data_IF_685579584963
#
_entry.id   IF_685579584963
#
_cell.length_a   1.000
_cell.length_b   1.000
_cell.length_c   1.000
_cell.angle_alpha   90.00
_cell.angle_beta   90.00
_cell.angle_gamma   90.00
#
_symmetry.space_group_name_H-M   'P 1'
#
loop_
_entity.id
_entity.type
_entity.pdbx_description
1 polymer ?
#
# COMPACT_ATOMS: atom_id res chain seq x y z
N UNK A 1 9.97 6.25 -17.34
CA UNK A 1 9.14 4.13 -18.37
C UNK A 1 7.86 3.96 -17.66
N UNK A 2 6.99 3.63 -18.85
CA UNK A 2 5.97 3.09 -17.97
C UNK A 2 6.19 1.10 -17.95
N UNK A 3 5.75 0.39 -16.78
CA UNK A 3 6.06 -0.83 -16.78
C UNK A 3 5.46 -1.37 -17.87
N UNK A 4 6.09 -2.42 -18.97
CA UNK A 4 5.66 -3.28 -19.69
C UNK A 4 5.67 -4.55 -19.05
N UNK A 5 4.13 -5.03 -19.22
CA UNK A 5 4.26 -6.65 -19.02
C UNK A 5 5.25 -7.59 -19.43
N UNK A 6 6.39 -8.46 -18.52
CA UNK A 6 6.64 -9.28 -18.86
C UNK A 6 8.39 -8.37 -18.71
N UNK A 7 8.69 -7.10 -18.75
CA UNK A 7 10.03 -6.65 -19.24
C UNK A 7 10.98 -6.91 -17.18
N UNK A 8 9.87 -6.89 -16.49
CA UNK A 8 10.64 -7.10 -14.86
C UNK A 8 9.96 -8.23 -14.23
N UNK A 9 10.81 -9.35 -13.76
CA UNK A 9 10.67 -9.97 -12.86
C UNK A 9 9.91 -9.62 -11.39
N UNK A 10 9.04 -9.78 -11.05
CA UNK A 10 8.50 -9.70 -9.62
C UNK A 10 8.81 -10.50 -8.66
N UNK A 11 9.24 -10.29 -7.52
CA UNK A 11 9.49 -11.50 -6.39
C UNK A 11 8.02 -11.68 -5.38
N UNK A 12 7.36 -12.67 -5.54
CA UNK A 12 6.20 -12.86 -4.91
C UNK A 12 6.09 -12.75 -3.60
N UNK A 13 7.76 -12.90 -3.18
CA UNK A 13 7.88 -12.77 -1.58
C UNK A 13 7.87 -11.76 -1.42
N UNK A 14 8.81 -10.98 -1.85
CA UNK A 14 8.73 -9.36 -1.02
C UNK A 14 8.02 -8.14 -1.96
N UNK A 15 8.77 -8.26 -3.55
CA UNK A 15 7.93 -7.07 -4.50
C UNK A 15 6.38 -7.08 -4.44
N UNK A 16 5.44 -8.19 -4.85
CA UNK A 16 3.55 -8.29 -4.31
C UNK A 16 3.50 -7.98 -2.75
N UNK A 17 4.48 -7.94 -1.10
CA UNK A 17 3.70 -7.91 -0.32
C UNK A 17 3.89 -6.35 -0.33
N UNK A 18 5.34 -5.46 -0.78
CA UNK A 18 5.06 -4.23 -0.96
C UNK A 18 4.11 -3.33 -1.24
N UNK A 19 3.92 -3.94 -2.81
CA UNK A 19 2.70 -3.64 -3.56
C UNK A 19 1.60 -3.27 -3.09
N UNK A 20 1.01 -4.49 -2.36
CA UNK A 20 -0.35 -5.24 -1.23
C UNK A 20 -0.31 -3.96 -0.12
N UNK A 21 0.86 -3.43 0.50
CA UNK A 21 0.64 -2.24 1.51
C UNK A 21 0.60 -0.94 0.98
N UNK A 22 1.52 -0.84 -0.01
CA UNK A 22 0.96 0.42 -0.76
C UNK A 22 0.04 0.44 -0.91
N UNK A 23 -0.97 -0.09 -1.54
CA UNK A 23 -2.15 -0.17 -1.62
C UNK A 23 -3.11 -0.01 -0.47
N UNK A 24 -3.20 -0.94 0.34
CA UNK A 24 -3.68 -0.90 1.57
C UNK A 24 -3.37 0.58 2.12
N UNK A 25 -2.41 0.99 2.27
CA UNK A 25 -1.80 2.18 3.43
C UNK A 25 -2.45 3.28 2.56
N UNK A 26 -2.91 3.73 1.19
CA UNK A 26 -3.51 4.64 0.23
C UNK A 26 -2.49 5.41 0.09
N UNK A 27 -1.91 6.54 1.46
CA UNK A 27 -0.44 6.98 0.52
C UNK A 27 0.03 6.29 1.84
N UNK A 28 1.42 6.95 1.44
CA UNK A 28 2.66 6.56 2.66
C UNK A 28 3.87 6.63 2.69
N UNK A 29 4.74 7.21 3.72
CA UNK A 29 5.79 7.56 3.42
C UNK A 29 7.04 6.52 3.49
N UNK A 30 8.23 6.79 2.76
CA UNK A 30 8.87 6.07 2.58
C UNK A 30 9.14 5.03 3.94
N UNK A 31 9.46 5.77 5.11
CA UNK A 31 9.81 5.13 6.72
C UNK A 31 8.55 4.01 7.23
N UNK A 32 7.42 4.87 6.96
CA UNK A 32 6.33 4.17 7.57
C UNK A 32 6.42 2.52 6.43
N UNK A 33 6.36 2.69 5.43
CA UNK A 33 6.71 1.58 4.36
C UNK A 33 7.53 0.58 4.54
N UNK A 34 8.69 1.09 5.36
CA UNK A 34 9.93 0.29 5.44
C UNK A 34 9.76 -0.66 6.90
N UNK A 35 8.57 0.53 7.72
CA UNK A 35 8.36 0.43 9.44
C UNK A 35 7.49 -1.27 8.78
N UNK A 36 6.49 -1.55 8.16
CA UNK A 36 5.43 -2.19 7.54
C UNK A 36 6.06 -3.21 7.20
N UNK A 37 7.34 -3.07 6.47
CA UNK A 37 7.80 -4.36 5.96
C UNK A 37 8.71 -5.44 6.28
N UNK A 38 9.68 -4.32 7.14
CA UNK A 38 10.06 -5.28 8.75
C UNK A 38 9.31 -5.80 9.04
N UNK A 39 8.09 -5.29 9.85
CA UNK A 39 7.34 -5.78 11.38
C UNK A 39 6.74 -7.44 10.25
N UNK A 40 6.31 -7.47 9.00
CA UNK A 40 5.83 -8.19 8.49
C UNK A 40 6.96 -9.50 7.61
N UNK A 41 8.31 -8.82 7.94
CA UNK A 41 9.74 -9.84 7.83
C UNK A 41 10.02 -10.15 6.36
N UNK A 42 9.55 -9.25 5.74
CA UNK A 42 9.72 -9.18 4.22
C UNK A 42 10.64 -8.37 3.55
N UNK A 43 11.21 -7.70 4.48
CA UNK A 43 12.39 -6.88 4.45
C UNK A 43 13.35 -6.60 5.40
N UNK A 44 14.75 -7.08 5.60
CA UNK A 44 15.66 -7.08 6.50
C UNK A 44 16.90 -5.96 6.33
N UNK A 45 16.68 -5.18 5.48
CA UNK A 45 17.92 -3.80 5.16
C UNK A 45 17.16 -2.96 4.75
N UNK A 46 17.62 -1.45 5.07
CA UNK A 46 16.97 -0.40 4.74
C UNK A 46 17.27 -0.11 3.25
N UNK A 47 18.76 -0.57 2.98
CA UNK A 47 19.14 -0.85 1.53
C UNK A 47 18.98 -1.94 0.82
N UNK A 48 18.69 -2.69 0.99
CA UNK A 48 17.47 -3.70 -0.05
C UNK A 48 16.27 -2.83 -0.08
N UNK A 49 15.23 -2.49 0.68
CA UNK A 49 14.34 -1.79 0.67
C UNK A 49 14.51 -0.01 -0.20
N UNK A 50 14.85 0.45 -0.13
CA UNK A 50 15.33 1.40 -1.12
C UNK A 50 15.71 1.14 -2.25
N UNK A 51 16.51 -0.02 -2.68
CA UNK A 51 16.67 -0.04 -3.74
C UNK A 51 15.39 -0.37 -4.52
N UNK A 52 14.79 -1.67 -4.02
CA UNK A 52 13.17 -2.43 -4.28
C UNK A 52 12.24 -1.32 -4.62
N UNK A 53 12.27 0.01 -3.61
CA UNK A 53 11.29 0.90 -4.08
C UNK A 53 11.49 1.52 -5.16
N UNK A 54 12.87 2.04 -5.43
CA UNK A 54 13.37 2.85 -6.63
C UNK A 54 12.98 2.36 -8.10
N UNK A 55 13.37 0.80 -8.15
CA UNK A 55 12.95 0.19 -9.16
C UNK A 55 11.70 0.09 -9.37
N UNK A 56 10.70 -0.03 -8.38
CA UNK A 56 9.07 -0.45 -8.61
C UNK A 56 8.65 0.94 -9.22
N UNK A 57 9.16 1.89 -8.66
CA UNK A 57 8.94 3.32 -9.61
C UNK A 57 9.77 4.02 -10.42
N UNK A 58 10.60 3.35 -10.71
CA UNK A 58 11.32 3.61 -12.00
C UNK A 58 10.88 2.35 -13.10
N UNK A 59 9.78 1.69 -12.72
CA UNK A 59 9.19 0.83 -13.72
C UNK A 59 7.37 1.11 -13.44
N UNK A 60 7.55 2.03 -12.42
CA UNK A 60 5.59 2.97 -12.90
C UNK A 60 4.83 2.35 -11.84
N UNK A 61 5.22 1.33 -11.20
CA UNK A 61 4.09 0.12 -10.15
C UNK A 61 4.43 1.00 -9.00
N UNK A 62 4.74 1.82 -8.54
CA UNK A 62 4.56 3.13 -7.58
C UNK A 62 4.81 4.08 -8.33
N UNK A 63 4.01 5.15 -7.35
CA UNK A 63 3.98 6.52 -7.70
C UNK A 63 4.73 7.15 -6.55
N UNK A 64 5.53 8.49 -6.82
CA UNK A 64 6.06 9.40 -5.82
C UNK A 64 5.08 10.33 -6.10
N UNK A 65 4.94 10.72 -4.73
CA UNK A 65 3.70 12.00 -4.54
C UNK A 65 4.75 13.65 -3.89
N UNK A 66 5.18 14.12 -5.25
CA UNK A 66 6.19 15.13 -4.31
C UNK A 66 5.32 16.29 -3.73
N UNK A 67 4.58 16.61 -4.40
CA UNK A 67 3.25 17.66 -3.71
C UNK A 67 2.68 17.44 -2.80
N UNK A 68 2.84 16.29 -2.17
CA UNK A 68 2.36 15.84 -1.08
C UNK A 68 3.53 15.13 0.30
N UNK A 69 4.87 15.35 0.11
CA UNK A 69 5.96 15.66 1.33
C UNK A 69 5.71 15.88 1.96
N UNK A 70 6.50 15.54 3.18
CA UNK A 70 5.91 16.13 4.59
C UNK A 70 7.18 16.46 4.86
N UNK A 71 8.16 17.21 5.11
CA UNK A 71 9.20 17.87 5.13
C UNK A 71 10.20 16.61 4.30
N UNK A 72 10.88 15.81 4.74
CA UNK A 72 11.98 15.55 3.87
C UNK A 72 10.92 13.85 4.02
N UNK A 73 10.29 13.77 3.61
CA UNK A 73 9.62 11.87 3.79
C UNK A 73 9.14 11.89 2.50
N UNK A 74 9.65 11.02 1.56
CA UNK A 74 9.10 11.02 0.50
C UNK A 74 7.67 10.24 0.54
N UNK A 75 6.12 10.87 0.06
CA UNK A 75 5.24 10.17 -0.21
C UNK A 75 5.08 8.85 -1.47
N UNK A 76 4.39 8.17 -1.15
CA UNK A 76 3.87 7.34 -2.02
C UNK A 76 2.87 6.85 -2.46
N UNK A 77 2.22 6.53 -3.58
CA UNK A 77 0.87 5.66 -3.92
C UNK A 77 1.00 4.79 -4.75
N UNK A 78 0.18 3.52 -5.21
CA UNK A 78 0.03 2.94 -5.69
C UNK A 78 -0.71 3.25 -7.48
N UNK A 79 0.23 3.39 -8.42
CA UNK A 79 -0.71 3.38 -9.43
C UNK A 79 -1.26 2.29 -10.26
N UNK A 80 -1.67 2.57 -11.36
CA UNK A 80 -2.72 1.94 -12.29
C UNK A 80 -1.98 0.67 -12.26
N UNK A 81 -0.61 0.68 -13.11
CA UNK A 81 0.13 -0.26 -13.47
C UNK A 81 0.18 -1.61 -12.24
N UNK A 82 0.89 -0.95 -10.85
CA UNK A 82 0.48 -1.79 -10.01
C UNK A 82 -0.14 -2.22 -9.50
N UNK A 83 -1.46 -1.61 -9.48
CA UNK A 83 -2.86 -1.92 -9.11
C UNK A 83 -2.90 -3.40 -10.01
N UNK A 84 -2.65 -3.31 -11.53
CA UNK A 84 -3.48 -4.24 -12.33
C UNK A 84 -2.51 -5.25 -12.31
N UNK A 85 -1.19 -5.17 -11.77
CA UNK A 85 -0.25 -6.08 -11.03
C UNK A 85 -0.90 -7.42 -10.04
N UNK A 86 -1.16 -6.52 -8.98
CA UNK A 86 -1.56 -7.08 -7.98
C UNK A 86 -3.03 -7.60 -8.14
N UNK A 87 -3.87 -7.63 -9.08
CA UNK A 87 -5.25 -7.97 -10.13
C UNK A 87 -4.67 -9.22 -10.60
N UNK A 88 -3.45 -9.40 -11.15
CA UNK A 88 -2.91 -10.27 -12.20
C UNK A 88 -2.58 -11.58 -11.07
N UNK A 89 -1.88 -11.39 -9.76
CA UNK A 89 -1.43 -12.28 -9.03
C UNK A 89 -2.23 -12.46 -8.07
N UNK A 90 -3.60 -12.30 -8.16
CA UNK A 90 -4.76 -12.33 -7.30
C UNK A 90 -5.20 -11.87 -5.81
N UNK A 91 -4.25 -10.68 -5.66
CA UNK A 91 -3.91 -10.56 -4.24
C UNK A 91 -4.84 -8.87 -4.10
N UNK A 92 -5.70 -8.43 -5.12
CA UNK A 92 -6.63 -7.28 -5.14
C UNK A 92 -8.24 -7.73 -5.91
N UNK A 93 -9.33 -7.40 -5.17
CA UNK A 93 -10.47 -8.04 -5.34
C UNK A 93 -10.89 -7.82 -6.91
N UNK A 94 -11.84 -8.78 -7.55
CA UNK A 94 -11.99 -8.53 -8.92
C UNK A 94 -13.18 -7.09 -8.85
N UNK A 95 -12.77 -6.33 -10.05
CA UNK A 95 -14.00 -5.47 -10.02
C UNK A 95 -12.99 -3.58 -9.39
N UNK A 96 -11.56 -3.76 -8.51
CA UNK A 96 -11.51 -2.55 -7.55
C UNK A 96 -10.14 -2.40 -8.66
N UNK A 97 -10.05 -1.58 -9.32
CA UNK A 97 -9.14 -0.73 -10.40
C UNK A 97 -9.26 0.91 -10.20
N UNK A 98 -9.82 1.47 -9.44
CA UNK A 98 -9.69 2.84 -8.75
C UNK A 98 -9.38 2.57 -7.52
N UNK A 99 -8.33 3.64 -7.02
CA UNK A 99 -7.53 3.52 -5.96
C UNK A 99 -8.77 4.70 -5.53
N UNK A 100 -8.71 5.66 -6.55
CA UNK A 100 -9.72 6.76 -6.04
C UNK A 100 -10.93 6.89 -5.37
N UNK A 101 -11.50 5.57 -5.01
CA UNK A 101 -12.82 5.73 -4.35
C UNK A 101 -12.81 5.86 -2.86
N UNK A 102 -11.57 6.10 -2.06
CA UNK A 102 -11.88 6.81 -0.82
C UNK A 102 -10.97 7.75 -0.69
N UNK A 103 -12.10 8.80 -0.86
CA UNK A 103 -11.71 10.15 -1.01
C UNK A 103 -11.33 10.84 0.44
N UNK A 104 -9.95 10.06 0.82
CA UNK A 104 -9.32 10.52 2.48
C UNK A 104 -8.48 11.60 1.88
N UNK A 105 -8.04 12.71 2.79
CA UNK A 105 -6.59 13.86 2.13
C UNK A 105 -5.64 12.35 2.88
N UNK A 106 -4.62 13.39 1.88
CA UNK A 106 -3.04 12.48 2.58
C UNK A 106 -2.86 12.12 3.86
N UNK A 107 -2.95 13.69 4.62
CA UNK A 107 -2.92 13.67 5.92
C UNK A 107 -3.44 12.65 6.82
N UNK A 108 -4.89 12.32 6.48
CA UNK A 108 -5.59 11.27 7.28
C UNK A 108 -5.06 9.67 7.13
N UNK A 109 -4.72 9.51 5.93
CA UNK A 109 -4.31 8.18 5.37
C UNK A 109 -2.74 7.95 6.53
N UNK A 110 -1.88 9.12 6.65
CA UNK A 110 -0.40 9.09 6.94
C UNK A 110 -0.73 8.80 8.10
N UNK A 111 -1.92 9.18 9.45
CA UNK A 111 -1.91 9.24 10.36
C UNK A 111 -2.49 7.78 10.77
N UNK A 112 -3.08 7.48 10.03
CA UNK A 112 -4.26 5.60 10.09
C UNK A 112 -2.92 5.04 9.85
N UNK A 113 -1.52 5.40 9.47
CA UNK A 113 -0.89 4.51 9.47
C UNK A 113 0.20 4.22 10.57
N UNK A 114 0.05 5.29 11.10
CA UNK A 114 0.87 5.81 12.17
C UNK A 114 0.26 4.79 13.66
N UNK A 115 -1.28 5.11 13.38
CA UNK A 115 -1.87 4.14 14.28
C UNK A 115 -1.55 2.70 14.05
N UNK A 116 -2.32 2.29 12.75
CA UNK A 116 -1.74 1.16 12.30
C UNK A 116 -0.08 0.26 12.89
N UNK A 117 0.91 1.23 12.58
CA UNK A 117 1.88 0.71 13.10
C UNK A 117 2.07 0.69 14.46
N UNK A 118 1.51 1.60 15.58
CA UNK A 118 1.48 1.75 16.95
C UNK A 118 1.04 0.75 17.72
N UNK A 119 -0.47 -0.01 16.60
CA UNK A 119 -0.86 -1.29 17.28
C UNK A 119 -0.02 -2.35 16.75
N UNK A 120 0.65 -2.40 15.89
CA UNK A 120 1.61 -3.71 15.96
C UNK A 120 2.58 -4.08 16.23
N UNK A 121 3.48 -2.75 16.48
CA UNK A 121 4.36 -2.34 17.43
C UNK A 121 4.22 -2.86 18.88
N UNK A 122 2.85 -2.73 19.71
CA UNK A 122 2.62 -2.97 20.94
C UNK A 122 1.82 -4.75 20.92
N UNK A 123 1.88 -5.61 20.00
CA UNK A 123 1.33 -6.73 19.63
C UNK A 123 -0.23 -6.24 20.16
N UNK A 124 -0.89 -5.39 20.07
CA UNK A 124 -2.21 -5.23 20.45
C UNK A 124 -3.04 -5.47 18.78
N UNK A 125 -2.44 -5.75 17.80
CA UNK A 125 -3.42 -5.57 17.12
C UNK A 125 -3.82 -7.39 16.58
N UNK A 126 -5.37 -7.84 16.11
CA UNK A 126 -4.79 -9.10 15.63
C UNK A 126 -4.91 -9.21 14.03
N UNK A 127 -5.55 -7.93 13.72
CA UNK A 127 -6.50 -7.89 12.11
C UNK A 127 -6.22 -6.61 11.86
N UNK A 128 -5.66 -5.91 10.85
CA UNK A 128 -6.12 -4.39 10.13
C UNK A 128 -6.73 -4.56 9.09
N UNK A 129 -8.07 -4.25 8.53
CA UNK A 129 -9.00 -4.03 7.48
C UNK A 129 -8.79 -2.81 7.11
N UNK A 130 -7.79 -2.78 5.84
CA UNK A 130 -8.38 -0.84 5.79
C UNK A 130 -9.33 -0.32 4.99
N UNK A 131 -9.40 0.98 4.87
CA UNK A 131 -10.53 1.60 4.03
C UNK A 131 -10.22 1.26 2.79
N UNK A 132 -9.44 0.84 1.82
CA UNK A 132 -9.97 0.41 0.77
C UNK A 132 -10.70 -0.83 0.57
N UNK A 133 -9.87 -1.94 1.38
CA UNK A 133 -11.02 -2.82 1.52
C UNK A 133 -12.19 -3.05 2.13
N UNK A 134 -12.63 -2.57 3.00
CA UNK A 134 -14.31 -2.48 3.10
C UNK A 134 -15.22 -1.38 2.45
N UNK A 135 -14.25 -0.49 2.08
CA UNK A 135 -14.96 0.05 0.45
C UNK A 135 -15.54 -1.21 -0.21
N UNK A 136 -14.34 -1.80 -1.00
CA UNK A 136 -14.49 -2.83 -1.87
C UNK A 136 -15.49 -3.89 -1.49
N UNK A 137 -15.68 -4.32 -0.28
CA UNK A 137 -16.12 -5.32 0.06
C UNK A 137 -17.80 -5.06 -0.06
N UNK A 138 -17.93 -3.51 0.75
CA UNK A 138 -19.10 -2.63 0.81
C UNK A 138 -19.80 -2.95 -1.10
N UNK A 139 -19.24 -2.64 -1.93
CA UNK A 139 -19.69 -2.39 -3.11
C UNK A 139 -20.47 -4.27 -3.70
N UNK A 140 -19.37 -4.70 -3.01
CA UNK A 140 -19.88 -6.06 -3.62
C UNK A 140 -20.69 -7.33 -2.72
N UNK A 141 -20.65 -6.69 -1.54
CA UNK A 141 -21.87 -7.89 -0.20
C UNK A 141 -22.39 -6.81 1.26
N UNK A 142 -21.96 -5.30 0.95
CA UNK A 142 -22.35 -4.61 1.87
C UNK A 142 -21.75 -5.26 3.69
N UNK A 143 -20.64 -5.77 3.22
CA UNK A 143 -20.59 -6.36 4.66
C UNK A 143 -20.28 -5.73 5.74
N UNK A 144 -20.39 -4.11 5.81
CA UNK A 144 -20.45 -3.47 6.93
C UNK A 144 -20.75 -2.36 6.81
N UNK A 145 -21.43 -2.34 7.92
CA UNK A 145 -22.42 -1.34 7.86
C UNK A 145 -22.23 0.09 7.40
N UNK A 146 -21.46 0.66 7.52
CA UNK A 146 -20.95 1.89 6.17
C UNK A 146 -19.28 1.90 6.59
N UNK A 147 -18.31 2.76 5.45
CA UNK A 147 -17.27 2.35 5.12
C UNK A 147 -16.66 3.36 5.94
N UNK A 148 -15.98 2.30 7.21
CA UNK A 148 -14.65 3.09 8.05
C UNK A 148 -13.81 3.03 7.84
N UNK A 149 -12.46 4.21 8.18
CA UNK A 149 -11.52 4.41 7.83
C UNK A 149 -10.31 2.92 7.95
N UNK A 150 -10.62 2.31 9.48
CA UNK A 150 -9.86 1.18 9.10
C UNK A 150 -11.20 0.35 10.37
N UNK A 151 -11.13 -1.05 10.40
CA UNK A 151 -11.53 -1.90 11.49
C UNK A 151 -10.07 -2.81 11.84
N UNK A 152 -10.46 -2.89 13.48
CA UNK A 152 -9.29 -3.77 14.14
C UNK A 152 -9.63 -5.19 14.76
#
# INVERSE_FOLDING_TARGET
MRYEKGTMELSPARDIPLLQQVLRSGFVTGNQLYEFMRLEQTEGSRQAFDHRVRRLVGHGLIEKRPGLARGRHQVYSISKDGASVLIDAGELFAGRRNVDVVKQSCAHWLELNEVHLALWRSRALVRWTPATEICSQNLTSYRYAKDYDAVV
#
